data_IF_839669311261
#
_entry.id   IF_839669311261
#
_cell.length_a   1.000
_cell.length_b   1.000
_cell.length_c   1.000
_cell.angle_alpha   90.00
_cell.angle_beta   90.00
_cell.angle_gamma   90.00
#
_symmetry.space_group_name_H-M   'P 1'
#
loop_
_entity.id
_entity.type
_entity.pdbx_description
1 polymer ?
#
# COMPACT_ATOMS: atom_id res chain seq x y z
N UNK A 1 54.87 -16.39 -53.36
CA UNK A 1 54.44 -18.12 -52.50
C UNK A 1 54.05 -17.66 -50.85
N UNK A 2 54.95 -17.21 -50.14
CA UNK A 2 55.37 -16.31 -48.70
C UNK A 2 53.84 -15.69 -48.22
N UNK A 3 53.71 -15.09 -48.62
CA UNK A 3 52.62 -13.97 -48.22
C UNK A 3 51.29 -14.90 -47.78
N UNK A 4 50.72 -15.82 -48.59
CA UNK A 4 49.57 -16.72 -48.79
C UNK A 4 50.09 -17.16 -47.41
N UNK A 5 51.27 -17.73 -47.04
CA UNK A 5 51.20 -18.80 -45.98
C UNK A 5 51.33 -18.12 -44.96
N UNK A 6 51.79 -17.14 -44.77
CA UNK A 6 51.86 -16.12 -43.70
C UNK A 6 50.51 -15.43 -43.61
N UNK A 7 49.33 -14.96 -44.43
CA UNK A 7 48.25 -14.99 -43.89
C UNK A 7 47.36 -15.80 -43.69
N UNK A 8 47.60 -17.42 -43.82
CA UNK A 8 46.99 -18.54 -43.72
C UNK A 8 47.41 -18.82 -42.06
N UNK A 9 48.47 -18.15 -41.38
CA UNK A 9 49.16 -18.21 -39.77
C UNK A 9 48.30 -18.00 -39.43
N UNK A 10 48.40 -16.42 -39.24
CA UNK A 10 47.45 -15.20 -39.10
C UNK A 10 46.09 -15.50 -38.69
N UNK A 11 45.28 -16.17 -40.14
CA UNK A 11 43.96 -16.22 -39.85
C UNK A 11 43.39 -17.57 -39.23
N UNK A 12 44.46 -18.59 -39.28
CA UNK A 12 44.22 -19.70 -37.81
C UNK A 12 44.75 -18.89 -36.56
N UNK A 13 45.41 -18.50 -36.72
CA UNK A 13 45.69 -17.87 -35.17
C UNK A 13 44.27 -16.83 -34.56
N UNK A 14 43.90 -16.21 -35.54
CA UNK A 14 42.50 -15.73 -34.64
C UNK A 14 41.32 -16.05 -35.03
N UNK A 15 41.34 -17.63 -35.66
CA UNK A 15 40.26 -18.45 -35.36
C UNK A 15 40.55 -19.60 -34.04
N UNK A 16 41.54 -19.70 -34.00
CA UNK A 16 42.16 -20.52 -32.41
C UNK A 16 41.80 -19.28 -31.12
N UNK A 17 41.98 -18.26 -31.62
CA UNK A 17 41.83 -17.58 -30.81
C UNK A 17 39.97 -17.05 -30.64
N UNK A 18 38.83 -16.92 -31.77
CA UNK A 18 37.63 -16.78 -31.70
C UNK A 18 37.46 -18.09 -30.75
N UNK A 19 37.70 -19.70 -31.33
CA UNK A 19 37.12 -20.42 -30.70
C UNK A 19 37.61 -20.53 -28.89
N UNK A 20 38.57 -20.78 -28.82
CA UNK A 20 39.17 -20.37 -27.13
C UNK A 20 38.00 -19.31 -26.34
N UNK A 21 37.50 -17.94 -27.29
CA UNK A 21 36.59 -17.49 -26.47
C UNK A 21 35.20 -17.78 -26.60
N UNK A 22 35.03 -18.40 -27.89
CA UNK A 22 33.19 -19.21 -27.69
C UNK A 22 33.38 -20.34 -26.59
N UNK A 23 34.30 -20.75 -26.58
CA UNK A 23 34.35 -21.83 -25.31
C UNK A 23 34.43 -21.17 -23.99
N UNK A 24 35.23 -20.66 -24.04
CA UNK A 24 34.84 -19.95 -22.35
C UNK A 24 33.51 -18.84 -22.44
N UNK A 25 33.11 -18.65 -23.35
CA UNK A 25 31.72 -17.93 -23.09
C UNK A 25 30.68 -18.92 -23.23
N UNK A 26 30.63 -20.28 -24.23
CA UNK A 26 29.75 -21.18 -23.56
C UNK A 26 29.91 -21.98 -21.83
N UNK A 27 31.36 -21.97 -21.62
CA UNK A 27 31.40 -22.42 -20.20
C UNK A 27 30.92 -21.42 -18.81
N UNK A 28 30.82 -20.41 -19.80
CA UNK A 28 30.47 -19.29 -18.54
C UNK A 28 29.28 -19.42 -18.55
N UNK A 29 28.45 -19.50 -19.51
CA UNK A 29 26.70 -19.67 -19.60
C UNK A 29 26.10 -20.81 -19.74
N UNK A 30 26.98 -22.37 -19.60
CA UNK A 30 26.68 -23.39 -18.44
C UNK A 30 26.84 -23.17 -17.44
N UNK A 31 28.05 -22.06 -16.74
CA UNK A 31 27.88 -21.95 -15.46
C UNK A 31 26.56 -21.08 -14.28
N UNK A 32 26.10 -20.25 -14.95
CA UNK A 32 25.50 -19.39 -14.96
C UNK A 32 24.04 -20.01 -15.17
N UNK A 33 23.79 -21.11 -16.92
CA UNK A 33 22.46 -21.68 -16.76
C UNK A 33 22.28 -22.60 -16.18
N UNK A 34 23.13 -23.62 -15.70
CA UNK A 34 23.26 -24.87 -14.69
C UNK A 34 23.25 -24.37 -13.23
N UNK A 35 24.53 -24.23 -12.99
CA UNK A 35 25.15 -24.19 -11.63
C UNK A 35 24.37 -23.49 -10.77
N UNK A 36 24.48 -21.51 -11.06
CA UNK A 36 23.65 -20.67 -10.59
C UNK A 36 22.36 -20.54 -10.87
N UNK A 37 21.63 -21.52 -11.53
CA UNK A 37 20.14 -21.21 -11.75
C UNK A 37 19.13 -20.94 -10.88
N UNK A 38 19.71 -21.66 -9.75
CA UNK A 38 18.70 -21.19 -8.55
C UNK A 38 18.84 -20.27 -7.91
N UNK A 39 20.01 -19.37 -7.57
CA UNK A 39 20.23 -18.02 -7.17
C UNK A 39 19.63 -16.90 -8.36
N UNK A 40 19.88 -17.16 -9.45
CA UNK A 40 18.87 -16.42 -10.35
C UNK A 40 17.60 -16.21 -10.44
N UNK A 41 17.34 -17.54 -10.09
CA UNK A 41 15.42 -17.59 -9.96
C UNK A 41 14.87 -17.03 -8.54
N UNK A 42 15.71 -17.39 -7.61
CA UNK A 42 15.13 -16.54 -6.44
C UNK A 42 15.41 -15.03 -5.95
N UNK A 43 16.28 -15.00 -6.72
CA UNK A 43 16.70 -13.22 -7.34
C UNK A 43 15.81 -13.02 -7.75
N UNK A 44 15.28 -13.17 -8.97
CA UNK A 44 14.17 -12.88 -9.68
C UNK A 44 12.66 -12.95 -8.67
N UNK A 45 12.75 -13.96 -8.48
CA UNK A 45 11.50 -14.29 -7.54
C UNK A 45 11.42 -13.24 -6.36
N UNK A 46 12.78 -12.80 -5.96
CA UNK A 46 12.73 -11.40 -4.61
C UNK A 46 12.05 -10.47 -5.24
N UNK A 47 12.84 -10.28 -6.55
CA UNK A 47 12.52 -9.01 -7.34
C UNK A 47 10.83 -8.64 -7.73
N UNK A 48 10.35 -9.80 -8.21
CA UNK A 48 8.67 -10.41 -8.65
C UNK A 48 8.14 -9.78 -7.42
N UNK A 49 8.35 -10.10 -6.31
CA UNK A 49 7.62 -10.10 -5.01
C UNK A 49 7.78 -9.10 -3.98
N UNK A 50 6.84 -7.87 -4.16
CA UNK A 50 6.89 -7.05 -2.95
C UNK A 50 6.12 -7.62 -1.98
N UNK A 51 6.83 -6.83 -0.50
CA UNK A 51 6.08 -7.13 0.55
C UNK A 51 5.83 -5.89 0.90
N UNK A 52 4.10 -5.97 1.67
CA UNK A 52 3.86 -4.73 1.83
C UNK A 52 2.88 -5.14 3.56
N UNK A 53 2.68 -3.76 4.07
CA UNK A 53 2.12 -4.38 5.96
C UNK A 53 0.92 -3.63 5.47
N UNK A 54 -0.42 -4.48 6.56
CA UNK A 54 -1.60 -3.55 6.45
C UNK A 54 -1.79 -3.85 8.03
N UNK A 55 -2.98 -3.07 8.49
CA UNK A 55 -3.38 -2.49 9.75
C UNK A 55 -4.41 -3.18 10.00
N UNK A 56 -5.20 -3.56 11.12
CA UNK A 56 -6.12 -3.89 11.20
C UNK A 56 -7.05 -2.82 12.28
N UNK A 57 -8.52 -2.92 12.91
CA UNK A 57 -8.84 -2.11 13.23
C UNK A 57 -8.20 -1.56 14.86
N UNK A 58 -8.27 -0.14 14.69
CA UNK A 58 -7.71 -0.09 16.59
C UNK A 58 -8.81 -0.11 17.36
N UNK A 59 -8.36 -0.98 18.76
CA UNK A 59 -9.12 -0.95 19.97
C UNK A 59 -9.79 -0.08 20.23
N UNK A 60 -11.29 -0.45 20.48
CA UNK A 60 -11.91 0.69 21.08
C UNK A 60 -11.66 1.43 22.45
N UNK A 61 -12.19 2.56 22.46
CA UNK A 61 -12.16 3.34 24.16
C UNK A 61 -13.13 3.30 24.73
N UNK A 62 -13.99 2.35 26.28
CA UNK A 62 -15.05 2.08 26.52
C UNK A 62 -14.96 2.83 27.62
N UNK A 63 -16.19 3.15 28.14
CA UNK A 63 -16.02 3.78 29.77
C UNK A 63 -16.91 2.66 30.85
N UNK A 64 -16.61 2.72 32.21
CA UNK A 64 -16.56 2.08 32.99
C UNK A 64 -18.45 1.23 32.71
N UNK A 65 -19.29 1.87 32.27
CA UNK A 65 -20.33 1.75 32.00
C UNK A 65 -20.47 0.75 30.68
N UNK A 66 -19.45 0.56 30.10
CA UNK A 66 -19.56 0.27 28.68
C UNK A 66 -19.73 0.98 27.21
N UNK A 67 -20.07 2.09 27.59
CA UNK A 67 -20.17 3.03 26.60
C UNK A 67 -19.09 3.16 25.55
N UNK A 68 -18.86 3.57 24.47
CA UNK A 68 -18.26 3.55 23.42
C UNK A 68 -17.96 5.06 23.34
N UNK A 69 -16.64 5.15 24.11
CA UNK A 69 -16.15 6.54 23.41
C UNK A 69 -15.25 6.92 22.39
N UNK A 70 -14.62 6.18 22.19
CA UNK A 70 -13.70 6.44 20.97
C UNK A 70 -14.01 4.69 19.99
N UNK A 71 -13.66 4.95 18.55
CA UNK A 71 -14.02 3.85 18.16
C UNK A 71 -13.02 4.47 16.27
N UNK A 72 -12.78 3.07 15.86
CA UNK A 72 -12.46 3.25 13.97
C UNK A 72 -13.14 3.05 13.46
N UNK A 73 -13.66 3.76 11.92
CA UNK A 73 -14.07 3.22 11.15
C UNK A 73 -13.70 3.11 9.78
N UNK A 74 -13.72 2.53 9.30
CA UNK A 74 -13.01 2.38 7.48
C UNK A 74 -13.81 3.40 6.32
N UNK A 75 -13.06 4.50 5.74
CA UNK A 75 -13.44 4.58 4.80
C UNK A 75 -12.50 4.23 3.63
N UNK A 76 -13.49 4.40 2.23
CA UNK A 76 -12.25 4.13 1.12
C UNK A 76 -12.49 5.23 0.14
N UNK A 77 -11.55 6.35 -0.06
CA UNK A 77 -11.09 7.69 -0.90
C UNK A 77 -10.79 6.95 -2.18
N UNK A 78 -11.52 7.77 -3.26
CA UNK A 78 -11.02 7.29 -4.86
C UNK A 78 -10.33 8.58 -5.12
N UNK A 79 -8.94 7.63 -5.64
CA UNK A 79 -7.84 9.06 -5.99
C UNK A 79 -7.85 9.06 -7.96
N UNK A 80 -7.66 9.95 -8.12
CA UNK A 80 -6.91 10.35 -9.72
C UNK A 80 -5.58 10.31 -9.48
N UNK A 81 -4.77 10.03 -10.02
CA UNK A 81 -3.20 10.39 -10.21
C UNK A 81 -2.91 10.41 -11.72
N UNK A 82 -2.45 11.97 -11.84
CA UNK A 82 -2.31 12.70 -13.23
C UNK A 82 -0.95 12.55 -13.44
N UNK A 83 -0.91 10.50 -13.90
CA UNK A 83 0.20 10.27 -14.89
C UNK A 83 0.79 11.26 -16.18
N UNK A 84 -0.54 11.48 -17.08
CA UNK A 84 -0.28 11.84 -18.27
C UNK A 84 -0.18 13.59 -18.56
N UNK A 85 -0.84 14.67 -17.64
CA UNK A 85 -1.31 15.48 -18.20
C UNK A 85 -2.07 15.60 -18.87
N UNK A 86 -2.59 14.70 -19.46
CA UNK A 86 -3.85 15.20 -20.42
C UNK A 86 -5.11 15.75 -19.86
N UNK A 87 -5.98 17.12 -19.90
CA UNK A 87 -6.70 17.32 -19.32
C UNK A 87 -7.81 16.69 -20.10
N UNK A 88 -8.22 16.48 -21.03
CA UNK A 88 -9.24 15.63 -21.62
C UNK A 88 -9.23 14.41 -21.63
N UNK A 89 -8.28 13.38 -21.16
CA UNK A 89 -8.33 12.00 -20.60
C UNK A 89 -8.78 12.56 -19.28
N UNK A 90 -8.31 12.93 -18.18
CA UNK A 90 -8.94 13.50 -17.25
C UNK A 90 -10.46 13.65 -16.94
N UNK A 91 -10.84 14.61 -18.08
CA UNK A 91 -12.20 14.73 -17.98
C UNK A 91 -13.10 13.76 -18.08
N UNK A 92 -12.88 12.89 -19.40
CA UNK A 92 -13.26 11.68 -19.71
C UNK A 92 -13.40 10.43 -18.75
N UNK A 93 -12.21 10.75 -17.84
CA UNK A 93 -12.54 9.65 -16.90
C UNK A 93 -13.49 9.84 -15.89
N UNK A 94 -13.72 11.72 -15.49
CA UNK A 94 -14.42 12.12 -14.36
C UNK A 94 -15.46 11.86 -14.60
N UNK A 95 -15.92 11.96 -16.32
CA UNK A 95 -17.14 11.87 -16.59
C UNK A 95 -18.07 10.75 -16.77
N UNK A 96 -17.12 9.38 -16.91
CA UNK A 96 -17.47 7.90 -16.53
C UNK A 96 -17.44 7.46 -15.07
N UNK A 97 -16.66 8.17 -14.02
CA UNK A 97 -16.87 8.25 -12.94
C UNK A 97 -18.75 8.42 -12.14
N UNK A 98 -18.51 9.93 -12.62
CA UNK A 98 -19.95 10.61 -12.62
C UNK A 98 -21.07 9.49 -12.86
N UNK A 99 -21.14 8.98 -14.23
CA UNK A 99 -22.38 8.03 -14.14
C UNK A 99 -22.39 7.08 -13.07
N UNK A 100 -21.41 6.77 -12.66
CA UNK A 100 -21.37 5.48 -11.83
C UNK A 100 -21.57 5.68 -10.20
N UNK A 101 -21.26 7.06 -10.04
CA UNK A 101 -21.48 7.92 -8.60
C UNK A 101 -21.33 9.14 -9.08
N UNK A 102 -22.92 10.11 -9.10
CA UNK A 102 -23.17 11.31 -9.44
C UNK A 102 -22.90 11.92 -8.33
N UNK A 103 -22.51 13.02 -8.07
CA UNK A 103 -21.71 13.74 -7.44
C UNK A 103 -20.64 14.11 -7.08
N UNK A 104 -19.83 13.37 -7.63
CA UNK A 104 -18.02 13.48 -7.69
C UNK A 104 -17.45 15.00 -7.94
N UNK A 105 -16.56 15.58 -6.49
CA UNK A 105 -16.21 16.74 -6.76
C UNK A 105 -14.74 16.85 -6.46
N UNK A 106 -14.15 16.42 -7.76
CA UNK A 106 -12.73 16.04 -8.38
C UNK A 106 -11.92 17.68 -7.34
N UNK A 107 -11.06 17.34 -6.50
CA UNK A 107 -10.36 18.47 -5.87
C UNK A 107 -8.83 18.08 -5.77
N UNK A 108 -7.95 19.19 -6.09
CA UNK A 108 -6.94 18.54 -6.27
C UNK A 108 -5.79 18.74 -5.14
N UNK A 109 -5.42 18.24 -4.11
CA UNK A 109 -4.85 17.74 -3.18
C UNK A 109 -3.59 17.69 -3.16
N UNK A 110 -2.78 17.64 -4.03
CA UNK A 110 -1.55 17.68 -4.66
C UNK A 110 -1.40 18.24 -6.08
N UNK A 111 0.28 18.57 -6.65
CA UNK A 111 0.66 18.41 -8.21
C UNK A 111 0.19 17.32 -8.95
N UNK A 112 0.00 16.43 -8.98
CA UNK A 112 -0.51 14.96 -9.45
C UNK A 112 -1.37 14.29 -9.15
N UNK A 113 -2.22 15.02 -7.76
CA UNK A 113 -3.22 13.87 -7.35
C UNK A 113 -4.28 14.92 -7.10
N UNK A 114 -5.35 13.88 -7.17
CA UNK A 114 -7.07 14.24 -7.43
C UNK A 114 -7.40 13.91 -6.19
N UNK A 115 -8.41 14.17 -5.54
CA UNK A 115 -9.26 13.27 -4.31
C UNK A 115 -10.60 13.56 -5.61
N UNK A 116 -11.09 12.53 -6.52
CA UNK A 116 -12.05 12.20 -6.38
C UNK A 116 -13.78 12.12 -6.01
N UNK A 117 -13.34 11.25 -4.64
CA UNK A 117 -14.43 11.07 -3.86
C UNK A 117 -13.67 10.65 -2.27
N UNK A 118 -14.54 10.88 -1.33
CA UNK A 118 -14.20 11.09 -0.47
C UNK A 118 -15.29 10.18 0.52
N UNK A 119 -14.72 9.09 1.18
CA UNK A 119 -15.73 8.22 1.72
C UNK A 119 -16.88 7.58 0.97
N UNK A 120 -16.26 6.76 0.06
CA UNK A 120 -17.38 5.73 -0.71
C UNK A 120 -17.89 4.61 -0.25
N UNK A 121 -19.36 4.76 -0.05
CA UNK A 121 -20.35 3.36 0.02
C UNK A 121 -19.50 2.08 -0.69
N UNK A 122 -19.30 1.13 0.17
CA UNK A 122 -18.80 -0.57 -0.10
C UNK A 122 -19.38 -0.83 -1.31
N UNK A 123 -20.72 -0.64 -1.41
CA UNK A 123 -21.56 -0.96 -2.42
C UNK A 123 -20.98 -0.69 -3.65
N UNK A 124 -20.23 0.59 -3.87
CA UNK A 124 -20.29 1.00 -5.25
C UNK A 124 -18.72 0.40 -5.83
N UNK A 125 -17.70 0.48 -4.96
CA UNK A 125 -16.43 -0.69 -5.51
C UNK A 125 -16.42 -1.72 -6.46
N UNK A 126 -17.69 -2.68 -6.73
CA UNK A 126 -17.50 -3.67 -7.44
C UNK A 126 -17.72 -2.87 -8.92
N UNK A 127 -18.83 -2.26 -9.10
CA UNK A 127 -19.04 -0.78 -10.04
C UNK A 127 -17.57 -0.53 -10.32
N UNK A 128 -16.75 0.51 -9.96
CA UNK A 128 -15.89 0.86 -10.12
C UNK A 128 -14.17 -0.59 -10.70
N UNK A 129 -14.62 -1.48 -10.24
CA UNK A 129 -13.35 -2.60 -10.94
C UNK A 129 -12.92 -2.28 -12.17
N UNK A 130 -14.13 -2.03 -12.80
CA UNK A 130 -14.09 -2.27 -14.45
C UNK A 130 -12.97 -1.27 -15.16
N UNK A 131 -13.67 0.22 -14.50
CA UNK A 131 -12.51 1.24 -14.77
C UNK A 131 -11.09 1.11 -14.29
N UNK A 132 -11.02 0.82 -13.18
CA UNK A 132 -9.95 1.04 -12.36
C UNK A 132 -8.37 -0.43 -13.22
N UNK A 133 -9.65 -0.95 -13.67
CA UNK A 133 -8.86 -2.04 -14.71
C UNK A 133 -8.11 -1.45 -15.67
N UNK A 134 -9.09 -0.99 -16.74
CA UNK A 134 -8.64 0.21 -17.40
C UNK A 134 -8.21 1.41 -17.56
N UNK A 135 -8.03 2.07 -16.40
CA UNK A 135 -7.32 3.53 -15.74
C UNK A 135 -6.75 3.41 -14.45
N UNK A 136 -5.03 2.98 -14.97
CA UNK A 136 -4.11 2.49 -13.83
C UNK A 136 -4.10 4.06 -13.24
N UNK A 137 -4.51 4.98 -13.19
CA UNK A 137 -4.56 6.10 -13.06
C UNK A 137 -5.52 6.64 -11.95
N UNK A 138 -6.40 5.76 -11.56
CA UNK A 138 -7.25 5.46 -10.37
C UNK A 138 -6.85 4.60 -9.56
N UNK A 139 -7.15 5.31 -8.42
CA UNK A 139 -7.03 4.14 -7.07
C UNK A 139 -7.85 4.61 -5.78
N UNK A 140 -8.21 3.14 -5.37
CA UNK A 140 -9.13 3.38 -4.31
C UNK A 140 -7.64 3.11 -3.01
N UNK A 141 -7.87 4.19 -2.17
CA UNK A 141 -7.45 4.19 -0.97
C UNK A 141 -7.89 3.99 0.45
N UNK A 142 -7.82 3.22 0.94
CA UNK A 142 -8.94 2.88 2.18
C UNK A 142 -8.20 3.61 3.60
N UNK A 143 -9.06 4.32 4.12
CA UNK A 143 -9.03 5.62 5.41
C UNK A 143 -9.45 5.15 6.36
N UNK A 144 -8.43 5.03 7.56
CA UNK A 144 -8.76 4.93 8.91
C UNK A 144 -9.25 6.45 9.71
N UNK A 145 -10.34 6.43 9.92
CA UNK A 145 -10.51 7.43 10.96
C UNK A 145 -10.63 6.88 12.52
N UNK A 146 -10.21 8.07 13.31
CA UNK A 146 -10.74 7.46 14.68
C UNK A 146 -11.72 8.57 14.88
N UNK A 147 -13.21 7.98 15.12
CA UNK A 147 -14.51 8.54 15.77
C UNK A 147 -14.16 8.77 17.27
N UNK A 148 -14.52 9.78 17.90
CA UNK A 148 -14.78 9.99 19.24
C UNK A 148 -16.04 11.00 19.53
N UNK A 149 -16.79 10.07 20.75
CA UNK A 149 -18.08 10.80 20.89
C UNK A 149 -17.86 12.51 21.16
N UNK A 150 -19.05 12.95 20.52
CA UNK A 150 -18.97 14.40 19.91
C UNK A 150 -19.33 15.41 21.54
N UNK A 151 -18.20 14.97 22.67
CA UNK A 151 -18.29 16.02 23.89
C UNK A 151 -16.97 16.86 23.68
N UNK A 152 -16.87 17.80 23.42
CA UNK A 152 -15.50 18.87 23.73
C UNK A 152 -14.72 18.02 25.21
N UNK A 153 -14.93 18.12 26.43
CA UNK A 153 -14.49 17.29 27.26
C UNK A 153 -14.07 15.72 27.34
N UNK A 154 -14.92 15.10 26.68
CA UNK A 154 -14.40 13.23 26.42
C UNK A 154 -13.03 13.73 25.14
N UNK A 155 -13.54 14.48 24.06
CA UNK A 155 -12.49 15.07 23.06
C UNK A 155 -11.02 15.02 23.39
N UNK A 156 -10.80 15.76 24.36
CA UNK A 156 -9.80 16.52 25.37
C UNK A 156 -9.21 14.88 25.64
N UNK A 157 -9.87 14.70 26.68
CA UNK A 157 -9.71 13.50 27.70
C UNK A 157 -9.38 12.35 26.94
N UNK A 158 -9.54 12.01 25.71
CA UNK A 158 -9.52 10.74 25.01
C UNK A 158 -8.33 11.41 24.43
N UNK A 159 -7.78 12.20 23.78
CA UNK A 159 -6.94 12.71 23.11
C UNK A 159 -7.16 13.14 21.35
N UNK A 160 -5.81 12.79 21.07
CA UNK A 160 -6.09 12.64 19.51
C UNK A 160 -4.94 11.72 19.03
N UNK A 161 -4.77 10.99 17.95
CA UNK A 161 -4.26 10.22 16.46
C UNK A 161 -3.87 10.78 15.39
N UNK A 162 -2.49 10.60 15.30
CA UNK A 162 -1.50 10.77 13.71
C UNK A 162 -2.09 9.86 13.04
N UNK A 163 -2.47 9.69 11.72
CA UNK A 163 -2.40 8.37 10.89
C UNK A 163 -1.10 8.77 9.77
N UNK A 164 -0.29 7.52 9.85
CA UNK A 164 1.12 7.55 8.81
C UNK A 164 0.65 6.09 7.98
N UNK A 165 0.41 6.16 7.13
CA UNK A 165 0.63 4.97 6.19
C UNK A 165 0.10 3.93 6.23
N UNK A 166 -1.98 4.28 6.75
CA UNK A 166 -2.90 3.80 6.77
C UNK A 166 -2.92 2.64 8.67
N UNK A 167 -1.10 3.35 9.00
CA UNK A 167 -1.46 3.32 10.83
C UNK A 167 -1.76 4.40 11.77
N UNK A 168 -2.73 3.95 12.58
CA UNK A 168 -3.32 5.16 13.43
C UNK A 168 -2.17 5.36 14.95
N UNK A 169 -1.39 5.78 15.23
CA UNK A 169 -0.88 6.12 16.33
C UNK A 169 -1.20 7.35 17.61
N UNK A 170 -1.67 6.91 19.09
CA UNK A 170 -1.73 7.92 19.60
C UNK A 170 -0.64 8.76 20.28
N UNK A 171 -1.15 10.35 19.89
CA UNK A 171 -0.36 11.47 20.30
C UNK A 171 -0.68 12.34 21.63
N UNK A 172 -1.63 12.06 22.52
CA UNK A 172 -2.14 12.52 23.77
C UNK A 172 -3.24 11.81 24.04
N UNK A 173 -3.84 12.03 25.47
CA UNK A 173 -4.45 11.82 26.03
C UNK A 173 -4.93 10.19 26.08
N UNK A 174 -5.74 9.45 26.29
CA UNK A 174 -5.67 8.49 26.60
C UNK A 174 -5.32 7.67 25.79
N UNK A 175 -5.46 8.03 24.32
CA UNK A 175 -4.73 7.40 23.40
C UNK A 175 -3.53 7.41 23.05
N UNK A 176 -2.37 8.00 23.37
CA UNK A 176 -1.10 7.95 23.54
C UNK A 176 -0.90 7.43 25.10
N UNK A 177 -1.79 7.21 26.36
CA UNK A 177 -1.58 6.50 27.35
C UNK A 177 -1.89 4.32 26.85
N UNK A 178 -2.44 4.46 26.24
CA UNK A 178 -3.44 2.47 26.00
C UNK A 178 -2.45 2.37 24.20
N UNK A 179 -1.69 3.37 24.05
CA UNK A 179 -1.19 3.17 22.18
C UNK A 179 -0.70 1.86 22.07
N UNK A 180 -0.15 0.85 22.95
CA UNK A 180 0.81 -0.33 23.59
C UNK A 180 -0.62 -1.28 23.03
N UNK A 181 -1.81 -0.90 23.61
CA UNK A 181 -2.41 -2.29 23.47
C UNK A 181 -3.73 -2.10 22.72
N UNK A 182 -4.06 -0.66 22.06
CA UNK A 182 -4.97 0.10 20.95
C UNK A 182 -4.50 -0.27 19.59
N UNK A 183 -3.03 -0.21 19.51
CA UNK A 183 -2.69 -0.50 18.22
C UNK A 183 -2.63 -1.92 17.72
N UNK A 184 -2.50 -3.23 18.47
CA UNK A 184 -2.20 -4.52 18.18
C UNK A 184 -0.99 -4.05 17.20
N UNK A 185 -0.84 -5.40 16.46
CA UNK A 185 0.09 -5.93 14.98
C UNK A 185 0.09 -5.84 13.91
N UNK A 186 0.78 -5.40 12.88
CA UNK A 186 0.98 -5.20 11.70
C UNK A 186 0.56 -6.83 11.47
N UNK A 187 -0.26 -6.51 10.14
CA UNK A 187 -0.04 -7.94 9.23
C UNK A 187 1.40 -7.51 8.37
N UNK A 188 1.55 -8.88 7.54
CA UNK A 188 2.13 -8.77 6.49
C UNK A 188 1.75 -9.55 5.35
N UNK A 189 2.39 -9.18 4.31
CA UNK A 189 2.04 -9.76 2.86
C UNK A 189 2.82 -9.96 1.59
N UNK A 190 3.19 -10.64 1.16
CA UNK A 190 4.00 -10.28 -0.86
C UNK A 190 2.48 -10.92 -1.30
N UNK A 191 3.01 -10.09 -2.44
CA UNK A 191 2.33 -9.80 -4.11
C UNK A 191 2.76 -9.79 -5.27
N UNK A 192 2.94 -10.54 -5.88
CA UNK A 192 3.58 -9.57 -7.56
C UNK A 192 2.88 -8.63 -8.21
N UNK A 193 3.47 -7.45 -9.03
CA UNK A 193 3.16 -6.89 -9.49
C UNK A 193 3.33 -6.78 -11.12
N UNK A 194 2.32 -6.39 -11.58
CA UNK A 194 2.56 -6.15 -12.94
C UNK A 194 3.52 -4.96 -13.33
N UNK A 195 4.11 -4.93 -14.64
CA UNK A 195 4.37 -3.56 -14.97
C UNK A 195 3.85 -1.81 -15.13
N UNK A 196 2.56 -2.29 -15.10
CA UNK A 196 1.83 -1.11 -14.39
C UNK A 196 2.00 -1.27 -12.40
N UNK A 197 2.50 -1.71 -11.88
CA UNK A 197 2.45 -1.86 -10.30
C UNK A 197 1.05 -2.03 -9.60
N UNK A 198 -0.42 -3.28 -10.51
CA UNK A 198 -0.99 -3.42 -10.54
C UNK A 198 -1.22 -4.84 -10.12
N UNK A 199 -1.59 -5.31 -9.09
CA UNK A 199 -1.54 -6.58 -8.41
C UNK A 199 -2.07 -7.61 -9.18
N UNK A 200 -0.97 -8.82 -9.26
CA UNK A 200 -1.56 -9.80 -10.33
C UNK A 200 -2.33 -10.82 -9.03
N UNK A 201 -3.39 -11.26 -9.51
CA UNK A 201 -4.63 -11.90 -9.10
C UNK A 201 -4.12 -13.55 -9.06
N UNK A 202 -3.99 -13.96 -7.62
CA UNK A 202 -3.86 -14.97 -6.93
C UNK A 202 -2.43 -15.05 -6.58
N UNK A 203 -1.91 -13.73 -6.71
CA UNK A 203 -0.31 -13.99 -6.31
C UNK A 203 -0.06 -13.57 -5.01
N UNK A 204 -1.32 -13.07 -4.18
CA UNK A 204 -1.10 -12.37 -2.61
C UNK A 204 -1.15 -13.69 -1.94
N UNK A 205 -0.13 -13.60 -0.96
CA UNK A 205 0.27 -14.81 -0.09
C UNK A 205 0.49 -13.32 1.42
N UNK A 206 -0.66 -13.87 2.61
CA UNK A 206 0.10 -13.72 3.86
C UNK A 206 1.23 -14.09 4.60
N UNK A 207 2.11 -13.36 4.97
CA UNK A 207 3.45 -13.77 5.47
C UNK A 207 3.53 -13.87 7.04
N UNK A 208 2.55 -12.84 7.48
CA UNK A 208 2.16 -12.56 9.16
C UNK A 208 0.59 -12.32 9.13
N UNK A 209 0.24 -12.47 10.14
CA UNK A 209 -1.51 -12.37 10.89
C UNK A 209 -1.31 -11.12 11.37
N UNK A 210 -2.10 -10.06 10.90
CA UNK A 210 -2.23 -8.86 12.03
C UNK A 210 -3.57 -9.36 13.16
N UNK A 211 -2.63 -8.65 13.99
CA UNK A 211 -3.76 -8.46 15.34
C UNK A 211 -4.59 -6.87 15.47
N UNK A 212 -5.69 -7.21 15.77
CA UNK A 212 -6.52 -5.92 16.34
C UNK A 212 -6.12 -5.35 17.35
N UNK A 213 -6.15 -4.31 17.54
CA UNK A 213 -6.07 -3.65 18.98
C UNK A 213 -7.28 -4.31 20.18
N UNK A 214 -6.58 -4.06 21.16
CA UNK A 214 -7.42 -4.59 22.53
C UNK A 214 -8.38 -3.37 22.63
N UNK A 215 -9.45 -3.53 23.18
CA UNK A 215 -10.56 -2.57 23.67
C UNK A 215 -10.01 -2.09 25.45
N UNK A 216 -9.98 -1.15 25.86
CA UNK A 216 -9.51 -0.81 26.67
C UNK A 216 -10.98 0.12 27.56
N UNK A 217 -10.89 -0.84 28.51
CA UNK A 217 -12.53 0.22 29.48
C UNK A 217 -11.80 0.60 30.57
N UNK A 218 -11.91 2.01 31.07
CA UNK A 218 -11.88 2.88 31.28
C UNK A 218 -12.56 2.96 32.99
N UNK A 219 -11.82 3.31 33.54
CA UNK A 219 -12.06 3.34 35.22
C UNK A 219 -13.54 4.85 35.39
N UNK A 220 -13.90 5.80 34.81
CA UNK A 220 -14.94 6.57 34.67
C UNK A 220 -15.57 6.41 33.75
N UNK A 221 -16.60 6.89 33.94
CA UNK A 221 -17.75 7.03 32.84
C UNK A 221 -18.11 8.14 32.47
N UNK A 222 -18.88 8.64 31.05
CA UNK A 222 -19.21 9.16 30.32
C UNK A 222 -19.37 10.63 30.92
N UNK A 223 -20.17 10.57 32.16
CA UNK A 223 -20.57 11.67 32.80
C UNK A 223 -19.64 12.06 33.91
N UNK A 224 -19.00 11.61 34.02
CA UNK A 224 -17.61 11.58 34.87
C UNK A 224 -16.49 12.37 34.49
N UNK A 225 -16.11 12.14 33.36
CA UNK A 225 -15.64 12.82 32.46
C UNK A 225 -15.89 13.86 31.74
N UNK A 226 -17.20 14.29 31.49
CA UNK A 226 -17.74 15.21 31.59
C UNK A 226 -18.00 16.22 32.13
N UNK A 227 -17.99 15.88 34.02
CA UNK A 227 -18.06 17.30 34.42
C UNK A 227 -16.66 17.47 35.05
N UNK A 228 -15.67 16.86 34.50
CA UNK A 228 -14.12 17.39 34.80
C UNK A 228 -13.92 18.75 34.23
N UNK A 229 -15.00 19.52 33.57
CA UNK A 229 -14.36 21.03 33.14
C UNK A 229 -15.09 21.91 34.60
N UNK A 230 -15.64 21.82 34.87
CA UNK A 230 -16.43 22.44 35.60
C UNK A 230 -16.00 22.57 37.36
N UNK A 231 -15.17 21.94 37.22
CA UNK A 231 -13.74 21.76 38.76
C UNK A 231 -12.65 22.66 38.14
N UNK A 232 -12.93 23.49 37.36
CA UNK A 232 -11.29 24.69 36.92
C UNK A 232 -11.83 26.45 37.07
#
# INVERSE_FOLDING_TARGET
>A
MDDNRIFQKRALAILIILVLWAAAAAGAFLHYALLKRDKYIRLGNRIAFRRGTFFLSRGKVIDCNGIVLAWTEKYYDLLYFDLSGSEARRQKIFNYINEIMPGSLPEQTSENVWLVYLGMPPRVIPRLVPLLSRYHELKITPRHERCIVAYPEVKKYIGQVKETDGHLTGISGIEKKYDHILNGAAGEYTVMLDRHKNWIKGSWKLTRKAVPGKNVKLKLSLEEIRGMSHEK
#
